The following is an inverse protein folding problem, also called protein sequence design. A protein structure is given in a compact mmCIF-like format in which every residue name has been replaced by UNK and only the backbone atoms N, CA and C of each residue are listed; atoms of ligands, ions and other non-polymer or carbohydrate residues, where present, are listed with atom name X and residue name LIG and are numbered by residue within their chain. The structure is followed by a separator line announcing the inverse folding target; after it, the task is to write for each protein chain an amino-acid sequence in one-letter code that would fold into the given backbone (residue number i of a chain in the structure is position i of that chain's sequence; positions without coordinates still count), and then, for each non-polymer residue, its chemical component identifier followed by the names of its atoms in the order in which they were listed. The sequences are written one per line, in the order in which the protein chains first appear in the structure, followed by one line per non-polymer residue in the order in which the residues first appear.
data_IF_640756505213
#
_entry.id   IF_640756505213
#
_cell.length_a   1.000
_cell.length_b   1.000
_cell.length_c   1.000
_cell.angle_alpha   90.00
_cell.angle_beta   90.00
_cell.angle_gamma   90.00
#
_symmetry.space_group_name_H-M   'P 1'
#
loop_
_entity.id
_entity.type
_entity.pdbx_description
1 polymer ?
#
# COMPACT_ATOMS: atom_id res chain seq x y z
N UNK A 1 12.66 22.73 -8.26
CA UNK A 1 13.19 21.88 -7.60
C UNK A 1 13.24 20.85 -8.21
N UNK A 2 14.66 20.24 -8.23
CA UNK A 2 15.04 18.88 -9.09
C UNK A 2 15.08 17.36 -8.08
N UNK A 3 14.15 17.11 -8.35
CA UNK A 3 14.15 15.45 -7.48
C UNK A 3 14.71 14.46 -7.55
N UNK A 4 15.67 13.73 -6.81
CA UNK A 4 16.99 12.75 -7.10
C UNK A 4 16.38 11.43 -6.44
N UNK A 5 16.90 10.26 -7.46
CA UNK A 5 16.88 8.69 -7.20
C UNK A 5 16.98 8.56 -5.83
N UNK A 6 16.36 8.00 -5.19
CA UNK A 6 16.91 7.55 -4.14
C UNK A 6 17.27 5.70 -4.10
N UNK A 7 16.29 5.08 -4.75
CA UNK A 7 16.40 4.09 -4.82
C UNK A 7 15.06 3.29 -5.31
N UNK A 8 15.13 1.97 -5.56
CA UNK A 8 13.80 0.90 -6.24
C UNK A 8 13.26 0.66 -4.51
N UNK A 9 12.56 0.32 -4.75
CA UNK A 9 11.33 -0.20 -3.36
C UNK A 9 11.27 -1.99 -3.92
N UNK A 10 11.89 -2.74 -2.30
CA UNK A 10 12.11 -4.21 -2.67
C UNK A 10 10.38 -4.95 -3.29
N UNK A 11 10.41 -5.48 -3.97
CA UNK A 11 9.17 -6.78 -4.37
C UNK A 11 7.91 -5.66 -5.15
N UNK A 12 8.37 -4.46 -5.66
CA UNK A 12 7.53 -3.70 -6.07
C UNK A 12 8.19 -2.69 -7.83
N UNK A 13 7.53 -2.54 -8.64
CA UNK A 13 7.94 -1.55 -9.53
C UNK A 13 8.08 -0.28 -9.01
N UNK A 14 7.49 0.04 -8.00
CA UNK A 14 7.88 1.81 -7.07
C UNK A 14 9.44 2.14 -7.07
N UNK A 15 9.59 3.74 -6.76
CA UNK A 15 10.81 3.97 -6.34
C UNK A 15 10.72 5.34 -5.61
N UNK A 16 11.58 5.24 -4.74
CA UNK A 16 11.89 6.37 -3.53
C UNK A 16 12.76 7.95 -5.09
N UNK A 17 11.97 8.69 -4.53
CA UNK A 17 12.59 10.17 -4.96
C UNK A 17 12.60 11.14 -3.62
N UNK A 18 13.99 11.73 -3.94
CA UNK A 18 13.75 12.66 -2.53
C UNK A 18 13.88 14.31 -3.14
N UNK A 19 13.57 15.52 -2.81
CA UNK A 19 13.89 16.38 -2.98
C UNK A 19 14.00 17.58 -2.01
N UNK A 20 14.13 18.56 -1.59
CA UNK A 20 14.48 19.18 -0.73
C UNK A 20 14.00 20.76 -1.05
N UNK A 21 13.46 21.84 -0.68
CA UNK A 21 13.32 22.51 -0.53
C UNK A 21 12.87 23.94 0.45
N UNK A 22 13.39 24.93 0.93
CA UNK A 22 13.06 26.10 1.78
C UNK A 22 11.63 26.84 1.13
N UNK A 23 10.61 26.90 1.63
CA UNK A 23 9.48 27.45 1.33
C UNK A 23 9.09 27.98 2.45
N UNK A 24 8.60 29.51 1.95
CA UNK A 24 7.56 30.59 3.07
C UNK A 24 6.27 30.51 3.00
N UNK A 25 5.81 30.55 4.48
CA UNK A 25 4.22 30.81 4.85
C UNK A 25 3.22 29.92 4.08
N UNK A 26 3.76 28.78 3.67
CA UNK A 26 2.56 27.50 2.82
C UNK A 26 2.87 27.04 3.84
N UNK A 27 1.39 25.52 4.15
CA UNK A 27 0.74 25.24 4.93
C UNK A 27 1.18 23.78 4.31
N UNK A 28 0.86 23.31 3.04
CA UNK A 28 0.73 22.36 2.39
C UNK A 28 1.25 22.93 1.15
N UNK A 29 1.76 21.27 0.34
CA UNK A 29 1.73 21.55 -0.82
C UNK A 29 1.41 20.19 -1.85
N UNK A 30 1.24 20.02 -2.98
CA UNK A 30 1.50 18.76 -3.96
C UNK A 30 2.63 18.27 -4.97
N UNK A 31 2.45 17.87 -5.44
CA UNK A 31 3.63 17.50 -6.67
C UNK A 31 3.18 17.28 -8.24
N UNK A 32 4.02 18.15 -8.30
CA UNK A 32 3.34 17.87 -10.07
C UNK A 32 4.63 17.32 -11.10
N UNK A 33 4.11 16.25 -11.81
CA UNK A 33 5.14 15.93 -12.47
C UNK A 33 4.96 15.19 -13.98
N UNK A 34 5.67 15.34 -14.92
CA UNK A 34 5.57 14.88 -16.30
C UNK A 34 6.19 13.82 -17.01
N UNK A 35 5.46 12.85 -17.27
CA UNK A 35 6.12 11.70 -17.79
C UNK A 35 5.96 11.11 -19.29
N UNK A 36 6.79 11.38 -19.74
CA UNK A 36 6.63 11.39 -21.94
C UNK A 36 5.53 12.15 -22.17
N UNK A 37 5.80 13.80 -21.82
CA UNK A 37 4.97 14.65 -22.00
C UNK A 37 3.67 15.01 -21.49
N UNK A 38 3.59 13.96 -20.71
CA UNK A 38 2.16 14.29 -19.93
C UNK A 38 1.93 14.73 -18.58
N UNK A 39 1.73 15.45 -18.23
CA UNK A 39 1.45 15.91 -16.33
C UNK A 39 0.41 15.52 -15.72
N UNK A 40 0.94 15.08 -14.36
CA UNK A 40 0.45 14.30 -13.31
C UNK A 40 0.14 14.98 -12.24
N UNK A 41 -0.41 15.06 -10.84
CA UNK A 41 -0.46 15.21 -10.21
C UNK A 41 -0.63 14.30 -9.10
N UNK A 42 0.32 14.17 -7.75
CA UNK A 42 0.16 13.83 -6.48
C UNK A 42 -0.23 14.58 -5.40
N UNK A 43 -1.53 14.83 -4.99
CA UNK A 43 -2.33 15.38 -3.72
C UNK A 43 -2.16 14.54 -2.48
N UNK A 44 -1.78 13.23 -2.40
CA UNK A 44 -1.81 12.63 -1.25
C UNK A 44 -3.11 12.12 -1.49
N UNK A 45 -3.87 11.61 -2.05
CA UNK A 45 -5.33 11.35 -2.47
C UNK A 45 -6.40 11.97 -1.68
N UNK A 46 -5.58 13.14 -2.18
CA UNK A 46 -6.92 14.70 -2.33
C UNK A 46 -6.66 15.18 -1.29
N UNK A 47 -5.84 14.87 -0.11
CA UNK A 47 -5.34 15.73 1.03
C UNK A 47 -3.87 16.74 1.21
N UNK A 48 -3.58 16.80 0.03
CA UNK A 48 -1.95 17.06 0.29
C UNK A 48 -1.00 16.95 1.37
N UNK A 49 -0.07 17.42 1.01
CA UNK A 49 1.32 17.49 1.72
C UNK A 49 1.36 18.12 2.52
N UNK A 50 1.40 18.14 4.31
CA UNK A 50 1.30 18.88 5.25
C UNK A 50 2.89 19.94 5.50
N UNK A 51 2.82 21.12 5.58
CA UNK A 51 4.14 21.12 5.91
C UNK A 51 4.32 21.30 7.01
N UNK A 52 5.22 20.55 8.07
CA UNK A 52 5.18 21.42 9.71
C UNK A 52 6.30 22.54 10.00
N UNK A 53 5.93 23.47 10.57
CA UNK A 53 6.56 24.28 10.84
C UNK A 53 6.86 24.39 11.97
N UNK A 54 8.56 23.40 12.43
CA UNK A 54 9.52 23.38 13.26
C UNK A 54 10.23 24.71 14.22
N UNK A 55 9.14 25.08 15.18
CA UNK A 55 9.82 26.05 15.70
C UNK A 55 11.33 25.58 16.20
N UNK A 56 12.56 26.48 15.67
CA UNK A 56 14.05 25.51 15.84
C UNK A 56 14.66 25.16 17.38
N UNK A 57 14.46 23.83 17.68
CA UNK A 57 15.59 23.40 18.63
C UNK A 57 16.49 22.83 17.98
N UNK A 58 17.39 23.57 18.64
CA UNK A 58 18.86 23.26 17.74
C UNK A 58 19.32 21.95 18.48
N UNK A 59 19.76 21.25 17.13
CA UNK A 59 21.16 20.45 17.57
C UNK A 59 21.47 20.07 16.07
N UNK A 60 22.76 20.34 16.39
CA UNK A 60 23.69 19.97 15.45
C UNK A 60 23.98 18.63 14.57
N UNK A 61 24.49 18.72 12.91
CA UNK A 61 24.40 17.62 12.03
C UNK A 61 24.97 16.38 12.64
N UNK A 62 24.34 15.75 11.62
CA UNK A 62 24.84 14.62 12.04
C UNK A 62 24.43 14.14 10.26
N UNK A 63 25.35 13.86 9.41
CA UNK A 63 25.42 13.43 8.14
C UNK A 63 25.62 11.87 8.45
N UNK A 64 25.09 11.03 7.92
CA UNK A 64 25.56 9.81 7.58
C UNK A 64 24.72 8.99 6.88
N UNK A 65 25.34 8.69 5.61
CA UNK A 65 25.45 7.36 4.74
C UNK A 65 25.71 5.98 5.41
N UNK A 66 25.40 5.13 5.09
CA UNK A 66 26.38 3.97 4.94
C UNK A 66 25.75 2.88 4.21
N UNK A 67 27.17 2.14 3.53
CA UNK A 67 27.09 0.58 3.08
C UNK A 67 27.40 0.03 4.44
N UNK A 68 26.69 -1.08 4.35
CA UNK A 68 27.29 -2.14 5.52
C UNK A 68 28.86 -2.44 5.74
N UNK A 69 29.19 -3.44 7.13
CA UNK A 69 28.42 -3.53 8.58
C UNK A 69 29.65 -3.93 9.30
N UNK A 70 29.89 -3.74 10.83
CA UNK A 70 30.97 -4.27 11.74
C UNK A 70 30.08 -3.79 13.51
N UNK A 71 30.30 -4.83 14.43
CA UNK A 71 30.28 -5.10 15.31
C UNK A 71 31.00 -3.89 16.24
N UNK A 72 30.22 -2.98 16.84
CA UNK A 72 31.19 -2.62 18.14
C UNK A 72 30.19 -1.81 18.95
N UNK A 73 29.30 -2.63 20.02
CA UNK A 73 28.86 -2.17 21.07
C UNK A 73 29.12 -0.35 21.75
N UNK A 74 28.16 0.39 21.42
CA UNK A 74 27.78 1.22 22.57
C UNK A 74 26.76 1.96 23.13
N UNK A 75 26.73 1.70 24.02
CA UNK A 75 25.58 1.86 24.96
C UNK A 75 24.46 2.90 24.90
N UNK A 76 23.30 1.81 25.04
CA UNK A 76 22.44 2.29 24.97
C UNK A 76 21.30 3.52 26.16
N UNK A 77 21.62 4.52 25.48
CA UNK A 77 19.96 5.27 26.33
C UNK A 77 19.22 4.50 26.64
N UNK A 78 18.80 3.99 27.88
CA UNK A 78 17.71 3.31 28.07
C UNK A 78 16.48 4.32 28.38
N UNK A 79 15.79 3.93 27.46
CA UNK A 79 14.47 4.93 26.97
C UNK A 79 13.34 3.52 27.13
N UNK A 80 13.18 3.27 28.27
CA UNK A 80 12.04 2.53 28.35
C UNK A 80 10.69 2.34 27.55
N UNK A 81 10.28 3.09 27.00
CA UNK A 81 9.18 3.77 26.13
C UNK A 81 9.33 2.65 25.16
N UNK A 82 7.91 1.62 24.75
CA UNK A 82 8.04 0.44 23.86
C UNK A 82 6.87 1.28 22.66
N UNK A 83 8.08 1.14 21.45
CA UNK A 83 8.01 2.12 20.13
C UNK A 83 6.71 1.23 19.98
N UNK A 84 5.45 1.92 20.08
CA UNK A 84 4.34 2.30 19.54
C UNK A 84 4.21 2.35 18.15
N UNK A 85 4.04 1.30 17.26
CA UNK A 85 3.83 1.36 16.03
C UNK A 85 2.67 2.65 15.74
N UNK A 86 2.69 3.02 14.81
CA UNK A 86 1.61 3.62 14.62
C UNK A 86 0.09 3.18 14.56
N UNK A 87 -1.07 3.06 15.21
CA UNK A 87 -2.01 2.50 15.31
C UNK A 87 -2.51 2.83 14.37
N UNK A 88 -2.69 2.02 13.21
CA UNK A 88 -3.20 2.69 11.61
C UNK A 88 -4.31 3.18 11.71
N UNK A 89 -4.54 3.21 10.21
CA UNK A 89 -5.97 4.69 10.23
C UNK A 89 -7.36 3.60 10.26
N UNK A 90 -7.85 3.65 11.67
CA UNK A 90 -9.22 3.10 12.21
C UNK A 90 -10.35 2.95 11.21
N UNK A 91 -10.56 4.35 10.10
CA UNK A 91 -11.48 4.15 9.28
C UNK A 91 -11.36 2.94 8.31
N UNK A 92 -9.30 2.41 7.59
CA UNK A 92 -9.19 1.58 7.09
C UNK A 92 -9.51 0.76 7.55
N UNK A 93 -8.59 0.34 8.70
CA UNK A 93 -9.18 -0.92 9.70
C UNK A 93 -10.52 -1.63 9.77
N UNK A 94 -11.40 -0.67 9.86
CA UNK A 94 -12.92 -0.82 10.15
C UNK A 94 -13.53 -1.30 8.70
N UNK A 95 -12.76 -0.55 7.69
CA UNK A 95 -13.32 -0.65 6.18
C UNK A 95 -12.60 -1.96 5.49
N UNK A 96 -12.03 -2.31 6.02
CA UNK A 96 -11.15 -3.65 5.93
C UNK A 96 -11.85 -4.64 6.38
N UNK A 97 -12.09 -4.68 7.48
CA UNK A 97 -13.44 -5.80 8.30
C UNK A 97 -14.32 -6.17 7.41
N UNK A 98 -14.98 -4.63 7.33
CA UNK A 98 -16.18 -4.58 5.95
C UNK A 98 -15.96 -5.33 5.14
N UNK A 99 -15.36 -5.35 4.29
CA UNK A 99 -14.95 -5.22 2.98
C UNK A 99 -14.35 -7.02 2.63
N UNK A 100 -13.63 -7.33 4.07
CA UNK A 100 -13.05 -9.15 3.93
C UNK A 100 -14.73 -9.75 4.09
N UNK A 101 -15.79 -9.61 4.82
CA UNK A 101 -16.82 -10.27 4.87
C UNK A 101 -17.56 -9.93 3.42
N UNK A 102 -18.14 -8.78 2.63
CA UNK A 102 -18.45 -8.54 1.46
C UNK A 102 -17.61 -9.37 0.22
N UNK A 103 -16.17 -9.17 0.31
CA UNK A 103 -15.34 -9.80 -1.33
C UNK A 103 -15.70 -11.37 -0.70
N UNK A 104 -15.42 -12.01 0.56
CA UNK A 104 -15.76 -13.16 0.86
C UNK A 104 -17.08 -13.58 0.62
N UNK A 105 -18.32 -13.24 0.47
CA UNK A 105 -19.78 -13.60 0.04
C UNK A 105 -19.38 -13.31 -1.26
N UNK A 106 -18.93 -12.27 -1.76
CA UNK A 106 -19.25 -11.61 -4.03
C UNK A 106 -18.33 -13.67 -4.08
N UNK A 107 -17.22 -13.69 -3.86
CA UNK A 107 -16.32 -14.71 -4.20
C UNK A 107 -17.00 -16.31 -4.22
N UNK A 108 -17.53 -16.81 -2.91
CA UNK A 108 -18.55 -17.79 -2.52
C UNK A 108 -19.54 -18.03 -3.80
N UNK A 109 -20.11 -16.19 -4.25
CA UNK A 109 -21.56 -16.58 -5.15
C UNK A 109 -20.76 -16.96 -6.27
N UNK A 110 -19.54 -17.55 -6.57
CA UNK A 110 -18.97 -17.45 -8.15
C UNK A 110 -18.97 -18.80 -8.07
N UNK A 111 -19.04 -19.59 -7.28
CA UNK A 111 -18.39 -21.04 -7.03
C UNK A 111 -19.89 -21.99 -6.98
N UNK A 112 -19.64 -23.15 -7.67
CA UNK A 112 -21.09 -23.74 -8.28
C UNK A 112 -22.95 -22.77 -8.27
N UNK A 113 -22.98 -21.87 -9.54
CA UNK A 113 -23.69 -20.69 -9.08
C UNK A 113 -24.70 -22.23 -10.31
N UNK A 114 -26.28 -21.50 -10.12
CA UNK A 114 -27.34 -22.54 -9.95
C UNK A 114 -26.90 -22.88 -11.53
N UNK A 115 -26.99 -24.00 -11.76
CA UNK A 115 -26.96 -24.72 -13.34
C UNK A 115 -25.62 -25.15 -13.96
N UNK A 116 -24.59 -24.77 -13.25
CA UNK A 116 -23.11 -25.25 -13.85
C UNK A 116 -22.93 -26.69 -12.79
N UNK A 117 -21.72 -26.73 -13.14
CA UNK A 117 -21.41 -28.44 -13.05
C UNK A 117 -20.89 -28.36 -11.40
N UNK A 118 -20.79 -29.34 -10.47
CA UNK A 118 -19.94 -29.37 -9.36
C UNK A 118 -18.66 -29.26 -9.56
N UNK A 119 -17.76 -28.37 -9.06
CA UNK A 119 -16.44 -27.62 -9.11
C UNK A 119 -16.25 -26.47 -9.72
N UNK A 120 -17.66 -26.24 -10.57
CA UNK A 120 -17.46 -24.89 -11.93
C UNK A 120 -16.91 -23.50 -10.64
N UNK A 121 -16.28 -22.90 -10.97
CA UNK A 121 -16.20 -21.41 -10.55
C UNK A 121 -15.80 -20.13 -11.66
N UNK A 122 -16.78 -19.54 -11.71
CA UNK A 122 -17.30 -18.68 -12.93
C UNK A 122 -16.13 -17.63 -12.10
N UNK A 123 -15.67 -17.11 -13.31
CA UNK A 123 -14.98 -15.72 -13.34
C UNK A 123 -15.64 -14.30 -13.00
N UNK A 124 -16.86 -14.59 -13.22
CA UNK A 124 -18.34 -13.94 -12.93
C UNK A 124 -19.59 -14.64 -13.17
N UNK A 125 -20.05 -13.65 -12.55
CA UNK A 125 -21.80 -13.76 -13.05
C UNK A 125 -22.08 -13.43 -14.32
N UNK A 126 -21.39 -12.32 -14.56
CA UNK A 126 -21.72 -11.81 -16.01
C UNK A 126 -21.78 -12.37 -16.88
N UNK A 127 -23.15 -12.39 -17.30
CA UNK A 127 -23.42 -13.14 -19.02
C UNK A 127 -23.25 -11.94 -19.95
N UNK A 128 -23.01 -10.61 -20.30
CA UNK A 128 -23.18 -9.28 -21.09
C UNK A 128 -22.36 -8.37 -20.21
N UNK A 129 -21.82 -7.32 -21.46
CA UNK A 129 -21.25 -6.16 -21.44
C UNK A 129 -19.93 -6.28 -20.00
N UNK A 130 -19.09 -7.02 -19.76
CA UNK A 130 -18.63 -8.18 -20.64
C UNK A 130 -19.41 -9.42 -20.31
N UNK A 131 -19.38 -10.56 -21.43
CA UNK A 131 -19.70 -12.10 -21.36
C UNK A 131 -18.04 -13.07 -20.28
N UNK A 132 -18.28 -13.13 -19.12
CA UNK A 132 -17.51 -13.95 -18.14
C UNK A 132 -17.75 -14.88 -17.56
N UNK A 133 -19.03 -15.55 -18.19
CA UNK A 133 -19.91 -16.48 -17.62
C UNK A 133 -18.95 -17.73 -17.79
N UNK A 134 -17.94 -17.94 -17.23
CA UNK A 134 -16.69 -19.32 -17.89
C UNK A 134 -15.63 -19.59 -16.28
N UNK A 135 -15.36 -20.60 -16.37
CA UNK A 135 -14.22 -21.20 -15.40
C UNK A 135 -12.96 -20.61 -16.49
N UNK A 136 -11.85 -19.92 -16.14
CA UNK A 136 -10.51 -20.05 -15.91
C UNK A 136 -9.93 -20.34 -15.40
N UNK A 137 -9.06 -21.49 -15.72
CA UNK A 137 -8.02 -22.44 -14.84
C UNK A 137 -7.49 -21.51 -13.80
N UNK A 138 -6.72 -20.29 -14.24
CA UNK A 138 -5.92 -20.08 -13.54
C UNK A 138 -6.58 -18.99 -11.92
N UNK A 139 -8.09 -18.41 -12.53
CA UNK A 139 -9.23 -17.63 -11.53
C UNK A 139 -9.19 -18.61 -10.83
N UNK A 140 -9.70 -20.54 -11.25
CA UNK A 140 -10.51 -21.34 -10.07
C UNK A 140 -9.42 -21.20 -9.92
N UNK A 141 -8.38 -21.72 -9.82
CA UNK A 141 -6.90 -21.83 -8.68
C UNK A 141 -6.38 -21.09 -7.64
N UNK A 142 -6.36 -19.67 -8.40
CA UNK A 142 -6.70 -18.59 -7.74
C UNK A 142 -7.44 -18.73 -6.09
N UNK A 143 -9.13 -18.83 -6.95
CA UNK A 143 -10.33 -18.69 -6.03
C UNK A 143 -9.64 -19.89 -4.84
N UNK A 144 -9.70 -21.55 -5.71
CA UNK A 144 -9.61 -22.50 -4.45
C UNK A 144 -8.59 -22.30 -3.52
N UNK A 145 -7.31 -21.70 -3.68
CA UNK A 145 -6.10 -21.29 -3.01
C UNK A 145 -6.47 -20.87 -1.60
N UNK A 146 -7.16 -19.59 -2.19
CA UNK A 146 -8.04 -18.35 -1.13
C UNK A 146 -8.77 -19.48 0.08
N UNK A 147 -9.96 -20.35 -0.31
CA UNK A 147 -10.79 -21.59 0.29
C UNK A 147 -10.38 -22.06 0.67
N UNK A 148 -9.22 -22.31 0.28
CA UNK A 148 -8.32 -23.91 0.94
C UNK A 148 -7.61 -23.22 2.67
N UNK A 149 -7.09 -21.58 1.92
CA UNK A 149 -6.53 -21.06 3.37
C UNK A 149 -7.15 -20.84 3.63
N UNK A 150 -8.55 -20.34 4.01
CA UNK A 150 -9.72 -20.07 4.77
C UNK A 150 -10.34 -21.14 5.67
N UNK A 151 -10.30 -22.36 4.92
CA UNK A 151 -10.52 -23.39 5.80
C UNK A 151 -9.66 -24.04 6.68
N UNK A 152 -8.36 -23.68 6.64
CA UNK A 152 -7.14 -24.12 7.56
C UNK A 152 -7.40 -23.02 8.36
N UNK A 153 -7.35 -22.26 8.45
CA UNK A 153 -7.28 -21.15 9.12
C UNK A 153 -8.17 -20.46 10.02
N UNK A 154 -9.46 -21.03 9.95
CA UNK A 154 -10.27 -20.66 10.81
C UNK A 154 -11.24 -21.50 11.38
#
# INVERSE_FOLDING_TARGET
IAASFSGPISGSNYEYWTFSASVKGIKEFYIKYEVSGKTYYDNNNSANYQVSTSKPTTTTAATTTTTAPSTSTTTRPSSSEPATFPTGNSTISSWIKKQEDISRFAMLRNINPPGSATGFIAASLSTAGPDYYYAWTRDAALTSNVIVYEYNTT
#
